data_IF_490699624261
#
_entry.id   IF_490699624261
#
_cell.length_a   1.000
_cell.length_b   1.000
_cell.length_c   1.000
_cell.angle_alpha   90.00
_cell.angle_beta   90.00
_cell.angle_gamma   90.00
#
_symmetry.space_group_name_H-M   'P 1'
#
loop_
_entity.id
_entity.type
_entity.pdbx_description
1 polymer ?
#
# COMPACT_ATOMS: atom_id res chain seq x y z
N UNK A 1 0.43 -11.05 -17.60
CA UNK A 1 0.56 -9.41 -17.11
C UNK A 1 1.85 -9.69 -15.66
N UNK A 2 3.25 -8.89 -15.89
CA UNK A 2 3.85 -8.85 -15.00
C UNK A 2 3.38 -8.01 -13.02
N UNK A 3 3.56 -8.55 -12.11
CA UNK A 3 3.44 -7.74 -11.03
C UNK A 3 3.23 -7.12 -10.90
N UNK A 4 3.04 -6.01 -10.70
CA UNK A 4 3.83 -4.43 -9.88
C UNK A 4 3.82 -4.36 -8.07
N UNK A 5 5.31 -4.17 -8.41
CA UNK A 5 5.36 -4.62 -6.64
C UNK A 5 5.77 -3.20 -6.27
N UNK A 6 5.73 -2.17 -5.13
CA UNK A 6 6.09 -1.60 -4.27
C UNK A 6 6.87 -1.94 -2.94
N UNK A 7 8.17 -1.45 -2.92
CA UNK A 7 8.84 -1.07 -1.79
C UNK A 7 8.29 -0.03 -0.72
N UNK A 8 7.84 -0.42 0.64
CA UNK A 8 6.96 0.30 1.57
C UNK A 8 7.92 0.34 2.71
N UNK A 9 7.69 0.76 3.88
CA UNK A 9 8.72 1.14 5.16
C UNK A 9 7.01 0.90 6.22
N UNK A 10 6.95 -0.15 6.49
CA UNK A 10 6.03 0.03 7.83
C UNK A 10 6.28 0.60 9.07
N UNK A 11 5.35 1.47 9.61
CA UNK A 11 5.58 2.31 11.02
C UNK A 11 6.30 1.23 11.82
N UNK A 12 6.35 -0.29 11.83
CA UNK A 12 7.07 -1.04 12.89
C UNK A 12 8.34 -1.16 12.47
N UNK A 13 9.18 -0.81 11.83
CA UNK A 13 10.38 -0.77 11.04
C UNK A 13 10.15 -1.78 9.78
N UNK A 14 11.62 -1.74 9.04
CA UNK A 14 11.89 -2.68 7.96
C UNK A 14 11.80 -2.28 6.55
N UNK A 15 11.27 -3.22 5.48
CA UNK A 15 10.99 -2.97 4.22
C UNK A 15 10.14 -4.06 4.08
N UNK A 16 9.22 -3.60 3.68
CA UNK A 16 7.92 -4.71 2.91
C UNK A 16 7.93 -4.72 1.35
N UNK A 17 7.86 -5.48 0.46
CA UNK A 17 7.93 -5.52 -0.61
C UNK A 17 6.19 -5.95 -1.08
N UNK A 18 5.74 -5.87 -1.67
CA UNK A 18 4.36 -6.13 -1.63
C UNK A 18 3.63 -6.05 -3.16
N UNK A 19 2.86 -6.70 -3.71
CA UNK A 19 2.40 -6.88 -4.53
C UNK A 19 0.79 -5.90 -4.36
N UNK A 20 0.99 -4.82 -5.51
CA UNK A 20 0.08 -3.55 -5.16
C UNK A 20 -1.29 -4.17 -5.69
N UNK A 21 -1.42 -5.48 -5.99
CA UNK A 21 -2.95 -6.26 -6.59
C UNK A 21 -3.32 -6.71 -5.32
N UNK A 22 -2.72 -7.23 -4.03
CA UNK A 22 -2.96 -7.25 -3.07
C UNK A 22 -3.09 -6.70 -2.08
N UNK A 23 -3.55 -4.93 -2.44
CA UNK A 23 -3.78 -4.01 -1.29
C UNK A 23 -5.09 -4.08 -1.72
N UNK A 24 -6.27 -4.26 -0.81
CA UNK A 24 -7.46 -4.10 -0.57
C UNK A 24 -8.39 -2.72 -0.93
N UNK A 25 -7.63 -2.08 0.15
CA UNK A 25 -8.14 -0.81 0.49
C UNK A 25 -6.59 0.09 1.14
N UNK A 26 -6.50 1.30 0.99
CA UNK A 26 -6.36 2.36 1.58
C UNK A 26 -6.23 3.39 1.72
N UNK A 27 -5.54 4.07 3.19
CA UNK A 27 -6.44 5.07 3.25
C UNK A 27 -5.64 6.11 4.62
N UNK A 28 -5.83 6.91 4.92
CA UNK A 28 -5.00 8.23 5.68
C UNK A 28 -4.26 7.23 6.77
N UNK A 29 -3.36 7.37 7.85
CA UNK A 29 -2.65 6.73 9.20
C UNK A 29 -4.11 7.64 9.92
N UNK A 30 -3.64 6.60 10.88
CA UNK A 30 -4.81 6.92 12.00
C UNK A 30 -3.77 8.28 13.11
N UNK A 31 -5.42 8.92 13.88
CA UNK A 31 -4.76 10.14 14.49
C UNK A 31 -3.39 11.39 13.37
N UNK A 32 -2.54 11.68 14.38
CA UNK A 32 -1.47 12.92 13.47
C UNK A 32 -0.50 12.52 12.99
N UNK A 33 -0.41 10.73 12.73
CA UNK A 33 0.75 10.54 12.56
C UNK A 33 0.91 10.42 10.81
N UNK A 34 1.93 10.73 9.98
CA UNK A 34 2.15 10.82 8.73
C UNK A 34 2.22 9.57 7.86
N UNK A 35 1.34 9.48 6.89
CA UNK A 35 1.99 8.34 6.23
C UNK A 35 0.38 7.86 5.93
N UNK A 36 0.39 6.50 5.73
CA UNK A 36 -1.27 5.61 5.23
C UNK A 36 -0.82 4.51 5.75
N UNK A 37 -2.14 3.57 5.81
CA UNK A 37 -2.97 2.48 6.18
C UNK A 37 -3.20 1.77 4.92
N UNK A 38 -2.81 0.43 5.01
CA UNK A 38 -3.22 -0.41 3.93
C UNK A 38 -3.86 -2.15 4.38
N UNK A 39 -5.18 -1.93 3.97
CA UNK A 39 -5.58 -3.84 4.13
C UNK A 39 -5.40 -4.48 2.65
N UNK A 40 -4.84 -5.53 2.97
CA UNK A 40 -4.21 -6.72 2.12
C UNK A 40 -5.30 -7.77 2.35
N UNK A 41 -5.44 -8.25 1.02
CA UNK A 41 -6.19 -9.19 0.57
C UNK A 41 -6.44 -10.30 1.48
N UNK A 42 -7.44 -11.23 2.02
CA UNK A 42 -6.92 -12.11 3.48
C UNK A 42 -6.79 -11.42 4.80
N UNK A 43 -6.01 -10.00 4.63
CA UNK A 43 -5.69 -10.02 6.31
C UNK A 43 -6.96 -9.20 6.79
N UNK A 44 -6.90 -9.30 7.87
CA UNK A 44 -8.13 -9.28 9.21
C UNK A 44 -7.75 -7.31 9.59
N UNK A 45 -6.65 -7.05 9.39
CA UNK A 45 -5.88 -5.64 10.26
C UNK A 45 -5.05 -4.84 9.04
N UNK A 46 -5.56 -3.75 9.39
CA UNK A 46 -4.37 -2.61 8.46
C UNK A 46 -3.13 -2.96 8.94
N UNK A 47 -2.21 -2.82 8.34
CA UNK A 47 -0.52 -2.16 8.30
C UNK A 47 -0.62 -0.30 7.84
N UNK A 48 0.19 0.00 9.07
CA UNK A 48 0.43 1.42 8.73
C UNK A 48 2.10 1.27 8.14
N UNK A 49 1.91 2.52 6.96
CA UNK A 49 3.21 3.07 6.47
C UNK A 49 4.01 4.53 6.47
N UNK A 50 5.43 4.71 6.24
CA UNK A 50 5.40 5.83 6.25
C UNK A 50 5.22 6.35 4.82
N UNK A 51 5.25 6.09 4.35
CA UNK A 51 4.79 6.43 2.62
C UNK A 51 3.82 7.04 2.82
N UNK A 52 3.61 8.10 1.98
CA UNK A 52 1.97 9.04 1.75
C UNK A 52 0.92 7.74 1.07
N UNK A 53 -0.33 8.53 1.47
CA UNK A 53 -0.98 7.97 0.65
C UNK A 53 -0.92 7.86 -1.01
N UNK A 54 -0.51 9.10 -1.39
CA UNK A 54 -0.23 8.92 -3.15
C UNK A 54 0.47 8.40 -3.74
N UNK A 55 1.20 7.74 -2.74
CA UNK A 55 2.35 6.91 -3.33
C UNK A 55 1.91 5.19 -3.83
N UNK A 56 0.56 4.72 -3.01
CA UNK A 56 -0.01 3.40 -3.38
C UNK A 56 -0.94 3.80 -3.86
N UNK A 57 -1.71 4.94 -4.21
CA UNK A 57 -2.82 5.60 -5.30
C UNK A 57 -2.37 5.58 -6.40
N UNK A 58 -1.03 6.29 -6.70
CA UNK A 58 -0.14 6.34 -8.05
C UNK A 58 -0.28 4.59 -8.78
N UNK A 59 0.43 3.84 -7.31
CA UNK A 59 1.10 2.72 -7.83
C UNK A 59 -0.19 2.05 -8.26
N UNK A 60 -1.43 1.84 -7.63
CA UNK A 60 -2.40 0.68 -8.15
C UNK A 60 -3.32 1.65 -9.06
N UNK A 61 -3.27 2.87 -9.40
CA UNK A 61 -3.45 3.43 -10.40
C UNK A 61 -2.95 3.37 -11.67
N UNK A 62 -1.35 3.20 -12.10
CA UNK A 62 -0.61 2.44 -12.52
C UNK A 62 -0.75 0.83 -13.29
N UNK A 63 -1.42 -0.19 -11.80
CA UNK A 63 -1.27 -1.49 -11.82
C UNK A 63 -2.75 -1.72 -12.85
N UNK A 64 -4.02 -0.72 -12.13
CA UNK A 64 -5.02 -0.99 -13.08
C UNK A 64 -5.23 -0.36 -14.66
N UNK A 65 -4.32 0.67 -14.83
CA UNK A 65 -3.70 0.41 -15.99
C UNK A 65 -3.34 -0.18 -17.29
N UNK A 66 -2.22 -0.82 -16.21
CA UNK A 66 -1.65 -2.20 -17.08
C UNK A 66 -2.43 -3.16 -17.08
N UNK A 67 -3.55 -3.20 -16.64
CA UNK A 67 -4.28 -4.59 -16.47
C UNK A 67 -5.69 -4.48 -17.79
N UNK A 68 -5.83 -3.27 -18.33
CA UNK A 68 -6.55 -2.90 -19.63
C UNK A 68 -5.51 -2.93 -20.45
#
# INVERSE_FOLDING_TARGET
>A
MSPVFLELHPDAGGTLIVDVLDISRVGPAHGDAKGCSALFKGDHKTVGFKEDITVIKDAMKGAATLRE
#
